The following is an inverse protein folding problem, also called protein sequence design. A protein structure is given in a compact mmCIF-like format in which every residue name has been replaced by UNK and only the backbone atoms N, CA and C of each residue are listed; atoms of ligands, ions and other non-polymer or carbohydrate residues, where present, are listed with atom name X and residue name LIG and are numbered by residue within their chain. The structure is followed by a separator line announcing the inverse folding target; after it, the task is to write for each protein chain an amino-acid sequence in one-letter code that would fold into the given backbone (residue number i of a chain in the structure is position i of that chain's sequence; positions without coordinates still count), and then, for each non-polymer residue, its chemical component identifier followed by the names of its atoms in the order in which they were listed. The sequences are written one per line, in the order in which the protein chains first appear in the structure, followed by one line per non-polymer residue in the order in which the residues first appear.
data_IF_408596001147
#
_entry.id   IF_408596001147
#
_cell.length_a   1.000
_cell.length_b   1.000
_cell.length_c   1.000
_cell.angle_alpha   90.00
_cell.angle_beta   90.00
_cell.angle_gamma   90.00
#
_symmetry.space_group_name_H-M   'P 1'
#
loop_
_entity.id
_entity.type
_entity.pdbx_description
1 polymer ?
#
# COMPACT_ATOMS: atom_id res chain seq x y z
N UNK A 1 17.27 4.97 -0.63
CA UNK A 1 17.12 4.92 0.25
C UNK A 1 15.73 5.82 1.11
N UNK A 2 14.59 5.21 1.44
CA UNK A 2 13.25 6.08 1.97
C UNK A 2 13.11 5.99 3.12
N UNK A 3 12.94 7.04 3.80
CA UNK A 3 13.06 7.27 5.58
C UNK A 3 14.12 6.54 5.95
N UNK A 4 15.55 6.71 5.71
CA UNK A 4 16.98 5.77 6.04
C UNK A 4 17.15 4.46 6.33
N UNK A 5 16.19 4.12 5.57
CA UNK A 5 16.44 2.56 5.19
C UNK A 5 16.36 2.02 3.66
N UNK A 6 16.75 0.92 3.48
CA UNK A 6 16.40 0.54 2.39
C UNK A 6 15.59 -0.67 1.99
N UNK A 7 14.94 -0.19 0.65
CA UNK A 7 13.49 -1.19 0.84
C UNK A 7 13.61 -1.95 -0.88
N UNK A 8 13.82 -3.21 -0.68
CA UNK A 8 13.97 -4.14 -2.03
C UNK A 8 12.14 -3.99 -2.62
N UNK A 9 12.26 -4.10 -3.68
CA UNK A 9 11.48 -3.84 -4.81
C UNK A 9 11.01 -5.10 -5.19
N UNK A 10 9.90 -5.91 -5.45
CA UNK A 10 9.69 -7.04 -6.34
C UNK A 10 8.90 -6.71 -7.69
N UNK A 11 9.14 -7.21 -8.73
CA UNK A 11 8.30 -7.40 -9.83
C UNK A 11 6.76 -7.00 -9.71
N UNK A 12 6.10 -5.94 -10.20
CA UNK A 12 4.76 -5.82 -10.03
C UNK A 12 3.94 -6.52 -10.99
N UNK A 13 2.76 -7.06 -9.98
CA UNK A 13 1.84 -7.66 -10.32
C UNK A 13 0.69 -6.81 -10.90
N UNK A 14 -0.09 -7.26 -12.13
CA UNK A 14 -1.24 -6.49 -12.52
C UNK A 14 -2.48 -7.77 -12.78
N UNK A 15 -3.46 -7.03 -12.34
CA UNK A 15 -4.70 -8.31 -12.10
C UNK A 15 -5.95 -7.02 -12.80
N UNK A 16 -6.76 -7.54 -13.90
CA UNK A 16 -7.97 -6.86 -13.93
C UNK A 16 -9.42 -7.87 -13.66
N UNK A 17 -10.35 -7.92 -12.26
CA UNK A 17 -11.01 -8.79 -12.00
C UNK A 17 -12.08 -7.66 -11.20
N UNK A 18 -13.11 -8.00 -11.00
CA UNK A 18 -14.12 -7.51 -9.48
C UNK A 18 -12.82 -7.50 -8.43
N UNK A 19 -13.13 -6.18 -7.31
CA UNK A 19 -12.40 -6.47 -6.18
C UNK A 19 -12.47 -7.16 -5.39
N UNK A 20 -13.30 -7.83 -4.81
CA UNK A 20 -13.45 -8.93 -3.99
C UNK A 20 -12.87 -10.26 -4.44
N UNK A 21 -12.53 -10.29 -5.86
CA UNK A 21 -11.83 -11.57 -6.51
C UNK A 21 -10.21 -11.13 -6.30
N UNK A 22 -9.78 -10.16 -6.54
CA UNK A 22 -8.35 -9.73 -6.08
C UNK A 22 -7.76 -9.48 -4.88
N UNK A 23 -8.99 -9.12 -4.01
CA UNK A 23 -8.58 -8.60 -2.60
C UNK A 23 -8.34 -10.04 -2.22
N UNK A 24 -9.42 -11.14 -2.41
CA UNK A 24 -9.10 -12.38 -1.76
C UNK A 24 -8.09 -13.17 -1.81
N UNK A 25 -7.23 -13.28 -3.41
CA UNK A 25 -5.89 -13.46 -3.46
C UNK A 25 -4.92 -13.00 -2.82
N UNK A 26 -5.37 -11.45 -2.39
CA UNK A 26 -4.20 -10.61 -1.45
C UNK A 26 -3.71 -10.89 -0.26
N UNK A 27 -5.30 -10.80 -0.02
CA UNK A 27 -5.30 -11.33 1.78
C UNK A 27 -5.38 -12.74 2.24
N UNK A 28 -5.41 -13.76 1.24
CA UNK A 28 -5.23 -15.38 1.17
C UNK A 28 -3.61 -15.41 1.81
N UNK A 29 -2.80 -14.52 0.87
CA UNK A 29 -1.12 -14.54 1.26
C UNK A 29 -0.60 -13.69 2.17
N UNK A 30 -1.48 -12.49 2.56
CA UNK A 30 -0.62 -11.49 3.11
C UNK A 30 -1.47 -11.24 4.74
N UNK A 31 -2.77 -11.42 4.62
CA UNK A 31 -3.74 -11.77 5.94
C UNK A 31 -3.20 -12.28 6.93
N UNK A 32 -2.86 -13.62 6.50
CA UNK A 32 -2.14 -14.68 7.13
C UNK A 32 -0.94 -14.02 8.24
N UNK A 33 -0.05 -13.14 7.84
CA UNK A 33 0.83 -12.39 8.74
C UNK A 33 0.43 -10.94 8.96
N UNK A 34 0.15 -10.16 8.20
CA UNK A 34 -0.11 -8.93 8.64
C UNK A 34 -1.37 -8.37 9.81
N UNK A 35 -1.33 -7.82 10.81
CA UNK A 35 -2.10 -7.78 12.20
C UNK A 35 -2.44 -6.06 11.57
N UNK A 36 -2.16 -5.25 10.36
CA UNK A 36 -3.27 -4.07 10.32
C UNK A 36 -2.43 -3.58 8.57
N UNK A 37 -3.50 -3.06 8.44
CA UNK A 37 -3.54 -2.60 6.85
C UNK A 37 -3.56 -0.78 7.01
N UNK A 38 -2.62 -0.18 6.08
CA UNK A 38 -3.10 1.30 6.17
C UNK A 38 -3.50 1.64 4.52
N UNK A 39 -5.06 1.83 4.67
CA UNK A 39 -5.49 2.24 3.63
C UNK A 39 -5.56 3.71 3.14
N UNK A 40 -4.86 4.05 2.42
CA UNK A 40 -5.08 5.66 1.35
C UNK A 40 -5.65 6.32 0.61
N UNK A 41 -6.73 6.52 0.38
CA UNK A 41 -7.46 7.85 -0.45
C UNK A 41 -6.67 8.33 -1.24
N UNK A 42 -6.78 8.31 -2.39
CA UNK A 42 -5.39 9.20 -3.32
C UNK A 42 -6.13 9.59 -4.27
N UNK A 43 -5.88 11.32 -4.80
CA UNK A 43 -6.47 11.57 -5.63
C UNK A 43 -5.35 11.78 -6.88
N UNK A 44 -5.45 11.55 -8.34
CA UNK A 44 -4.00 12.12 -8.90
C UNK A 44 -4.44 12.82 -9.81
N UNK A 45 -4.55 14.50 -9.97
CA UNK A 45 -4.63 14.85 -10.92
C UNK A 45 -3.69 15.24 -12.01
N UNK A 46 -3.91 15.36 -13.49
CA UNK A 46 -2.86 15.00 -14.54
C UNK A 46 -2.79 16.47 -15.10
N UNK A 47 -2.18 17.33 -15.08
CA UNK A 47 -1.43 18.68 -15.46
C UNK A 47 -2.29 19.25 -15.16
N UNK A 48 -2.92 20.24 -16.11
CA UNK A 48 -4.38 20.63 -16.14
C UNK A 48 -5.69 20.66 -16.53
N UNK A 49 -5.48 18.96 -16.84
CA UNK A 49 -6.65 18.39 -17.13
C UNK A 49 -7.84 18.44 -15.70
N UNK A 50 -9.43 18.80 -16.01
CA UNK A 50 -10.21 18.67 -15.36
C UNK A 50 -10.41 17.12 -14.82
N UNK A 51 -9.95 16.19 -15.35
CA UNK A 51 -9.80 14.64 -14.77
C UNK A 51 -9.12 14.02 -13.93
N UNK A 52 -9.58 14.39 -12.75
CA UNK A 52 -9.15 13.05 -11.65
C UNK A 52 -9.51 12.12 -11.55
N UNK A 53 -8.15 11.08 -11.63
CA UNK A 53 -8.19 10.02 -10.93
C UNK A 53 -8.00 9.52 -9.52
N UNK A 54 -9.64 8.97 -8.90
CA UNK A 54 -9.51 8.26 -7.93
C UNK A 54 -8.94 6.90 -7.61
N UNK A 55 -8.23 6.70 -6.51
CA UNK A 55 -7.67 5.24 -6.75
C UNK A 55 -7.58 5.00 -4.65
N UNK A 56 -7.39 3.79 -4.69
CA UNK A 56 -7.08 3.50 -2.94
C UNK A 56 -5.48 2.75 -3.04
N UNK A 57 -4.65 3.28 -2.29
CA UNK A 57 -3.09 2.84 -2.23
C UNK A 57 -3.11 1.74 -0.71
N UNK A 58 -3.43 0.42 -0.43
CA UNK A 58 -3.54 -0.14 0.68
C UNK A 58 -1.96 -0.66 1.07
N UNK A 59 -1.24 -0.82 2.18
CA UNK A 59 -0.42 -1.41 2.44
C UNK A 59 -0.50 -2.19 3.48
N UNK A 60 -0.19 -3.47 3.29
CA UNK A 60 0.05 -4.76 4.24
C UNK A 60 1.35 -4.85 4.89
N UNK A 61 1.49 -3.92 5.82
CA UNK A 61 3.21 -3.94 6.80
C UNK A 61 3.27 -5.56 7.37
N UNK A 62 4.35 -6.45 7.48
CA UNK A 62 4.64 -7.26 8.61
C UNK A 62 4.49 -6.70 9.80
N UNK A 63 4.15 -7.55 10.69
CA UNK A 63 4.45 -7.60 12.26
C UNK A 63 5.19 -6.47 12.45
N UNK A 64 5.26 -5.48 12.97
CA UNK A 64 6.14 -4.19 13.88
C UNK A 64 6.40 -3.69 12.89
N UNK A 65 6.42 -3.80 11.20
CA UNK A 65 7.04 -3.04 10.52
C UNK A 65 6.35 -1.52 10.44
N UNK A 66 5.10 -1.42 10.59
CA UNK A 66 4.72 0.28 10.53
C UNK A 66 4.96 1.08 11.59
N UNK A 67 5.11 0.07 12.70
CA UNK A 67 5.62 0.32 13.81
C UNK A 67 7.16 1.45 13.76
N UNK A 68 7.73 0.36 12.83
CA UNK A 68 9.19 0.57 13.25
C UNK A 68 9.71 2.14 11.64
N UNK A 69 8.52 2.40 10.52
CA UNK A 69 8.55 3.19 9.73
C UNK A 69 8.11 4.50 10.68
N UNK A 70 6.85 4.39 11.51
CA UNK A 70 6.59 5.66 11.96
C UNK A 70 7.35 6.06 13.18
N UNK A 71 8.05 5.27 13.93
CA UNK A 71 9.01 5.68 14.57
C UNK A 71 10.49 6.62 14.55
N UNK A 72 10.62 6.45 13.20
CA UNK A 72 11.90 6.84 11.70
C UNK A 72 11.39 8.16 11.62
N UNK A 73 9.81 8.68 11.27
CA UNK A 73 9.00 9.56 10.63
C UNK A 73 9.24 10.40 12.15
N UNK A 74 9.57 10.01 13.32
CA UNK A 74 9.46 10.90 14.71
C UNK A 74 7.73 10.95 15.13
N UNK A 75 6.33 10.33 14.77
CA UNK A 75 5.43 10.20 14.60
C UNK A 75 4.96 9.72 16.33
N UNK A 76 5.99 8.21 16.14
CA UNK A 76 5.62 7.66 17.52
C UNK A 76 7.06 8.09 18.59
#
# INVERSE_FOLDING_TARGET
MFVGSTYNISVPGVAHDMLAAVLDVVISIFGQTGDVALVVNTTLSVGESDLDVQGNVIMIPDPGSLEGLLEKLGVM
#
